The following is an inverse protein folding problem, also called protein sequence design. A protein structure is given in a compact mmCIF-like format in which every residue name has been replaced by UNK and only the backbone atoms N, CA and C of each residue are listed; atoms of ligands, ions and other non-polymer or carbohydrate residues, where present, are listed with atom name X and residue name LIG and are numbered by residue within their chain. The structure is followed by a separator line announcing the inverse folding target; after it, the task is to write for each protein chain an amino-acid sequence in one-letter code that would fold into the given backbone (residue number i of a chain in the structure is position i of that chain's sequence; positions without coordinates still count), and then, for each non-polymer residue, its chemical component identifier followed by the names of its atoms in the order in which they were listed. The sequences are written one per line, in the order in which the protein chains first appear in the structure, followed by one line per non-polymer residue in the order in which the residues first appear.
data_IF_179678757738
#
_entry.id   IF_179678757738
#
_cell.length_a   1.000
_cell.length_b   1.000
_cell.length_c   1.000
_cell.angle_alpha   90.00
_cell.angle_beta   90.00
_cell.angle_gamma   90.00
#
_symmetry.space_group_name_H-M   'P 1'
#
loop_
_entity.id
_entity.type
_entity.pdbx_description
1 polymer ?
#
# COMPACT_ATOMS: atom_id res chain seq x y z
N UNK A 1 26.44 6.93 -0.40
CA UNK A 1 26.19 6.32 -0.99
C UNK A 1 24.59 5.84 -0.39
N UNK A 2 24.73 5.22 1.04
CA UNK A 2 23.04 5.25 1.86
C UNK A 2 22.68 6.46 1.42
N UNK A 3 22.88 7.70 1.60
CA UNK A 3 21.54 8.88 1.32
C UNK A 3 20.87 9.15 -0.36
N UNK A 4 21.64 8.94 -0.67
CA UNK A 4 21.61 9.15 -2.23
C UNK A 4 20.54 7.93 -2.56
N UNK A 5 20.32 6.44 -2.17
CA UNK A 5 19.40 5.83 -2.37
C UNK A 5 17.97 5.74 -1.66
N UNK A 6 18.10 6.84 -0.13
CA UNK A 6 17.23 7.52 0.43
C UNK A 6 15.91 8.34 -0.14
N UNK A 7 17.46 9.45 -0.90
CA UNK A 7 16.48 10.41 -1.67
C UNK A 7 15.99 9.97 -2.89
N UNK A 8 16.41 9.02 -3.49
CA UNK A 8 15.87 8.08 -4.26
C UNK A 8 14.18 7.93 -4.29
N UNK A 9 14.62 6.35 -3.02
CA UNK A 9 13.05 6.15 -2.61
C UNK A 9 12.30 7.47 -2.09
N UNK A 10 12.65 8.28 -2.05
CA UNK A 10 11.68 9.14 -1.11
C UNK A 10 11.35 10.25 -2.23
N UNK A 11 12.18 10.73 -3.35
CA UNK A 11 11.38 11.20 -4.91
C UNK A 11 10.40 9.88 -4.97
N UNK A 12 10.82 8.63 -5.74
CA UNK A 12 10.09 8.11 -6.05
C UNK A 12 8.65 7.61 -5.21
N UNK A 13 8.44 7.94 -3.99
CA UNK A 13 7.36 7.65 -3.59
C UNK A 13 6.45 8.98 -3.10
N UNK A 14 6.64 9.96 -3.76
CA UNK A 14 6.23 11.59 -4.13
C UNK A 14 5.92 11.25 -5.14
N UNK A 15 6.39 11.02 -6.22
CA UNK A 15 5.99 11.28 -8.15
C UNK A 15 5.90 10.29 -8.48
N UNK A 16 6.09 8.62 -8.02
CA UNK A 16 6.06 7.45 -8.90
C UNK A 16 4.11 7.68 -9.64
N UNK A 17 3.27 8.40 -8.33
CA UNK A 17 1.96 8.04 -9.01
C UNK A 17 1.35 9.21 -10.02
N UNK A 18 2.17 10.30 -10.03
CA UNK A 18 2.00 11.18 -10.89
C UNK A 18 2.01 10.84 -12.64
N UNK A 19 3.89 10.15 -11.90
CA UNK A 19 4.21 9.82 -13.51
C UNK A 19 3.36 8.24 -14.22
N UNK A 20 2.72 7.59 -13.25
CA UNK A 20 2.20 6.64 -13.97
C UNK A 20 0.98 6.77 -14.39
N UNK A 21 0.37 7.87 -13.67
CA UNK A 21 -1.12 8.47 -14.02
C UNK A 21 -0.84 8.78 -15.75
N UNK A 22 0.29 9.87 -15.62
CA UNK A 22 0.59 10.56 -16.89
C UNK A 22 0.87 9.21 -18.30
N UNK A 23 1.24 8.41 -17.39
CA UNK A 23 1.48 7.64 -18.69
C UNK A 23 0.42 6.29 -19.25
N UNK A 24 -0.26 6.36 -18.04
CA UNK A 24 -1.40 5.65 -18.51
C UNK A 24 -2.41 6.02 -19.31
N UNK A 25 -2.47 7.13 -19.12
CA UNK A 25 -2.78 7.89 -20.17
C UNK A 25 -2.47 7.80 -21.99
N UNK A 26 -1.51 8.17 -21.50
CA UNK A 26 -0.61 7.84 -23.36
C UNK A 26 -0.51 6.18 -23.60
N UNK A 27 -0.33 5.64 -22.86
CA UNK A 27 0.08 4.40 -23.38
C UNK A 27 -1.37 2.93 -23.17
N UNK A 28 -2.48 3.90 -22.26
CA UNK A 28 -3.91 2.63 -22.42
C UNK A 28 -4.06 1.50 -21.21
N UNK A 29 -2.48 1.31 -20.80
CA UNK A 29 -2.11 0.39 -19.97
C UNK A 29 -1.70 0.70 -18.81
N UNK A 30 -1.89 0.14 -17.58
CA UNK A 30 -1.42 0.79 -16.56
C UNK A 30 -0.02 0.12 -16.09
N UNK A 31 0.02 -1.26 -16.27
CA UNK A 31 0.76 -2.24 -16.47
C UNK A 31 2.29 -1.81 -17.52
N UNK A 32 1.92 -1.77 -18.00
CA UNK A 32 2.73 -1.09 -19.20
C UNK A 32 3.75 0.59 -18.90
N UNK A 33 2.19 1.06 -18.04
CA UNK A 33 2.87 2.71 -17.74
C UNK A 33 3.83 2.42 -16.86
N UNK A 34 3.47 1.35 -15.61
CA UNK A 34 4.72 1.22 -14.84
C UNK A 34 5.77 0.92 -14.84
N UNK A 35 5.98 -0.09 -15.59
CA UNK A 35 7.03 -0.62 -16.18
C UNK A 35 7.96 0.48 -16.95
N UNK A 36 7.42 1.26 -17.76
CA UNK A 36 8.06 2.65 -18.09
C UNK A 36 8.86 3.41 -17.10
N UNK A 37 7.86 3.46 -15.85
CA UNK A 37 8.08 4.21 -15.12
C UNK A 37 9.16 3.93 -14.31
N UNK A 38 9.49 2.62 -14.07
CA UNK A 38 10.86 1.94 -13.14
C UNK A 38 11.62 2.05 -14.01
N UNK A 39 12.03 1.84 -15.44
CA UNK A 39 12.78 2.03 -16.37
C UNK A 39 13.64 3.45 -16.15
N UNK A 40 12.70 4.89 -15.51
CA UNK A 40 12.73 6.05 -15.43
C UNK A 40 13.71 5.80 -13.89
N UNK A 41 13.12 5.28 -12.96
CA UNK A 41 13.90 5.10 -11.91
C UNK A 41 15.46 4.26 -11.92
N UNK A 42 15.50 3.10 -12.81
CA UNK A 42 16.71 2.50 -13.15
C UNK A 42 17.56 3.39 -14.00
N UNK A 43 17.27 4.46 -14.33
CA UNK A 43 17.99 5.21 -15.07
C UNK A 43 18.95 6.83 -14.37
N UNK A 44 17.96 6.56 -12.90
CA UNK A 44 18.12 7.78 -12.09
C UNK A 44 18.84 7.08 -10.97
N UNK A 45 18.95 5.99 -10.88
CA UNK A 45 19.82 4.85 -9.91
C UNK A 45 21.18 4.74 -10.32
N UNK A 46 21.60 4.58 -12.05
CA UNK A 46 22.51 4.72 -12.41
C UNK A 46 23.25 5.81 -13.19
N UNK A 47 22.46 7.16 -13.03
CA UNK A 47 23.02 8.23 -13.60
C UNK A 47 23.46 9.41 -12.06
N UNK A 48 22.60 9.38 -11.57
CA UNK A 48 22.49 10.36 -10.33
C UNK A 48 23.92 10.18 -9.17
N UNK A 49 24.53 9.07 -8.74
CA UNK A 49 25.83 8.36 -8.71
C UNK A 49 26.99 9.53 -9.25
N UNK A 50 26.24 9.69 -10.50
CA UNK A 50 27.77 10.27 -11.29
C UNK A 50 27.55 11.74 -11.33
N UNK A 51 26.58 11.86 -11.76
CA UNK A 51 26.15 13.49 -12.26
C UNK A 51 25.71 14.50 -10.93
N UNK A 52 24.84 13.85 -9.76
CA UNK A 52 24.29 14.11 -8.55
C UNK A 52 23.17 14.26 -8.97
N UNK A 53 22.21 14.84 -8.11
CA UNK A 53 20.66 14.52 -8.05
C UNK A 53 19.90 15.82 -8.80
N UNK A 54 19.41 15.46 -9.65
CA UNK A 54 18.99 16.90 -10.40
C UNK A 54 18.12 18.34 -9.34
N UNK A 55 18.34 19.62 -9.48
CA UNK A 55 17.60 20.30 -8.91
C UNK A 55 16.21 20.09 -8.90
N UNK A 56 15.24 19.54 -9.99
CA UNK A 56 13.90 18.95 -9.81
C UNK A 56 13.99 17.70 -10.76
N UNK A 57 13.75 16.43 -9.53
CA UNK A 57 14.34 15.26 -9.64
C UNK A 57 12.83 14.66 -10.20
N UNK A 58 12.03 14.85 -9.99
CA UNK A 58 10.09 14.91 -10.55
C UNK A 58 10.16 14.84 -11.86
N UNK A 59 10.87 16.23 -11.96
CA UNK A 59 10.26 16.58 -13.72
C UNK A 59 11.36 15.92 -14.97
N UNK A 60 13.04 15.21 -13.66
CA UNK A 60 13.56 14.71 -14.38
C UNK A 60 13.07 13.20 -14.96
N UNK A 61 12.23 12.22 -14.16
CA UNK A 61 12.14 11.47 -13.97
C UNK A 61 10.67 11.41 -15.18
N UNK A 62 10.08 12.21 -14.91
CA UNK A 62 9.26 12.25 -15.90
C UNK A 62 9.12 12.77 -17.15
N UNK A 63 10.73 13.37 -17.70
CA UNK A 63 11.04 13.29 -18.69
C UNK A 63 11.18 12.11 -19.43
N UNK A 64 12.35 11.46 -18.31
CA UNK A 64 13.09 10.01 -19.14
C UNK A 64 11.39 8.94 -19.48
N UNK A 65 11.07 8.86 -18.45
CA UNK A 65 9.39 7.94 -18.87
C UNK A 65 8.65 8.58 -19.96
N UNK A 66 8.26 9.65 -19.87
CA UNK A 66 7.91 10.12 -21.13
C UNK A 66 8.90 9.72 -22.91
N UNK A 67 9.98 9.85 -22.43
CA UNK A 67 10.68 9.59 -24.07
C UNK A 67 10.70 8.14 -24.12
N UNK A 68 10.79 7.33 -23.00
CA UNK A 68 10.48 5.81 -23.07
C UNK A 68 9.57 5.37 -23.55
N UNK A 69 8.15 5.98 -23.57
CA UNK A 69 7.04 5.99 -23.74
C UNK A 69 6.62 6.30 -25.04
N UNK A 70 7.25 7.49 -25.12
CA UNK A 70 7.16 7.47 -27.14
C UNK A 70 8.28 6.52 -28.22
N UNK A 71 9.16 6.13 -27.28
CA UNK A 71 10.14 5.56 -28.00
C UNK A 71 9.02 3.55 -27.90
N UNK A 72 8.71 3.16 -26.81
CA UNK A 72 7.96 2.21 -27.31
C UNK A 72 6.36 2.36 -27.87
N UNK A 73 5.70 3.58 -27.75
CA UNK A 73 4.96 3.66 -29.27
C UNK A 73 5.10 3.48 -30.87
N UNK A 74 6.18 4.15 -30.84
CA UNK A 74 6.87 4.38 -32.25
C UNK A 74 7.56 2.85 -32.35
N UNK A 75 7.97 2.05 -31.39
CA UNK A 75 8.34 0.38 -31.70
C UNK A 75 7.64 -0.34 -32.25
N UNK A 76 6.25 0.13 -31.72
CA UNK A 76 4.82 -0.84 -31.64
C UNK A 76 4.27 -0.32 -33.06
N UNK A 77 4.42 0.65 -33.45
CA UNK A 77 3.64 1.12 -34.69
C UNK A 77 4.58 0.54 -35.62
N UNK A 78 5.91 0.76 -35.39
CA UNK A 78 6.96 0.25 -36.36
C UNK A 78 6.52 -1.83 -36.96
N UNK A 79 6.46 -1.89 -35.86
CA UNK A 79 6.00 -3.40 -35.76
C UNK A 79 4.86 -3.73 -36.38
N UNK A 80 3.87 -3.24 -36.05
CA UNK A 80 2.04 -3.30 -37.08
C UNK A 80 2.23 -3.13 -38.34
N UNK A 81 3.30 -1.70 -38.44
CA UNK A 81 3.41 -1.81 -39.85
C UNK A 81 4.24 -2.38 -40.86
N UNK A 82 5.08 -3.32 -40.23
CA UNK A 82 6.57 -4.56 -40.54
C UNK A 82 5.28 -5.49 -40.85
N UNK A 83 4.13 -6.06 -39.57
CA UNK A 83 3.41 -6.82 -39.42
C UNK A 83 2.43 -6.84 -40.50
N UNK A 84 1.80 -5.61 -40.76
CA UNK A 84 0.93 -5.47 -41.67
C UNK A 84 1.99 -4.95 -43.21
N UNK A 85 3.26 -4.98 -43.17
CA UNK A 85 3.93 -4.66 -44.51
C UNK A 85 4.03 -6.42 -45.04
N UNK A 86 4.08 -7.48 -44.01
CA UNK A 86 4.58 -8.97 -44.56
C UNK A 86 2.87 -9.86 -44.79
N UNK A 87 2.15 -8.94 -43.98
CA UNK A 87 0.11 -9.16 -44.17
C UNK A 87 -0.18 -8.81 -45.25
N UNK A 88 0.27 -7.32 -45.93
CA UNK A 88 -0.04 -6.99 -47.55
C UNK A 88 0.70 -7.25 -48.04
N UNK A 89 1.86 -7.85 -48.13
CA UNK A 89 3.39 -9.24 -48.85
C UNK A 89 2.12 -10.26 -49.67
N UNK A 90 0.93 -10.71 -48.57
CA UNK A 90 0.19 -11.35 -49.11
C UNK A 90 -0.69 -11.18 -49.33
N UNK A 91 -1.45 -10.07 -49.64
CA UNK A 91 -2.47 -9.49 -50.24
C UNK A 91 -2.32 -8.38 -51.65
N UNK A 92 -1.50 -7.56 -51.76
CA UNK A 92 -0.54 -6.33 -52.65
C UNK A 92 -2.62 -5.41 -52.84
N UNK A 93 -2.10 -4.05 -52.57
CA UNK A 93 -2.55 -3.05 -52.73
C UNK A 93 -3.36 -1.73 -52.24
N UNK A 94 -3.00 -1.02 -51.55
CA UNK A 94 -3.46 0.43 -51.11
C UNK A 94 -3.74 1.27 -50.35
N UNK A 95 -3.23 2.27 -50.30
CA UNK A 95 -2.15 3.03 -49.40
C UNK A 95 -3.24 4.14 -48.75
N UNK A 96 -2.42 4.57 -47.34
CA UNK A 96 -2.61 5.57 -46.68
C UNK A 96 -1.48 5.90 -45.38
N UNK A 97 -0.68 7.10 -45.61
CA UNK A 97 -0.16 7.42 -44.63
C UNK A 97 -1.28 8.49 -43.76
N UNK A 98 -0.84 7.95 -42.16
CA UNK A 98 -1.03 9.13 -41.11
C UNK A 98 -0.37 8.84 -39.75
N UNK A 99 0.62 9.69 -39.72
CA UNK A 99 1.39 9.47 -38.34
C UNK A 99 0.54 10.42 -37.63
N UNK A 100 0.77 9.81 -36.32
CA UNK A 100 -0.29 10.54 -34.91
C UNK A 100 0.65 11.43 -34.99
N UNK A 101 -0.26 12.91 -35.42
CA UNK A 101 0.38 14.24 -34.41
C UNK A 101 0.99 14.61 -33.32
N UNK A 102 2.02 15.53 -32.91
CA UNK A 102 2.58 16.07 -31.48
C UNK A 102 1.98 15.51 -30.45
N UNK A 103 2.25 14.41 -29.72
CA UNK A 103 1.59 13.89 -28.32
C UNK A 103 1.57 15.36 -27.50
N UNK A 104 0.75 15.79 -27.47
CA UNK A 104 0.41 16.85 -26.43
C UNK A 104 1.78 16.79 -25.02
N UNK A 105 2.27 17.78 -25.18
CA UNK A 105 3.55 17.55 -23.94
C UNK A 105 3.09 17.89 -22.70
N UNK A 106 1.67 17.89 -22.62
CA UNK A 106 0.61 17.82 -20.93
C UNK A 106 1.50 17.27 -20.07
N UNK A 107 1.86 17.51 -18.69
CA UNK A 107 2.06 16.93 -17.57
C UNK A 107 0.62 16.04 -17.08
N UNK A 108 1.34 15.13 -16.22
CA UNK A 108 0.13 14.86 -15.72
C UNK A 108 -1.07 15.91 -14.92
N UNK A 109 -2.40 15.96 -15.46
CA UNK A 109 -2.91 16.74 -14.96
C UNK A 109 -3.98 16.27 -12.92
N UNK A 110 -3.89 16.91 -12.43
CA UNK A 110 -4.59 16.16 -11.27
C UNK A 110 -5.53 15.31 -11.23
N UNK A 111 -6.21 15.56 -12.35
CA UNK A 111 -7.43 14.42 -12.54
C UNK A 111 -6.61 13.47 -12.68
N UNK A 112 -5.42 13.37 -13.68
CA UNK A 112 -4.98 11.49 -13.91
C UNK A 112 -4.75 10.64 -12.61
N UNK A 113 -4.42 11.84 -11.71
CA UNK A 113 -3.73 10.98 -9.98
C UNK A 113 -5.44 10.20 -9.80
N UNK A 114 -6.43 11.20 -9.82
CA UNK A 114 -7.89 11.03 -9.74
C UNK A 114 -8.12 9.88 -10.54
N UNK A 115 -7.74 9.41 -11.47
CA UNK A 115 -8.19 8.45 -12.62
C UNK A 115 -7.42 7.11 -11.74
N UNK A 116 -6.28 7.44 -11.62
CA UNK A 116 -5.25 6.01 -11.35
C UNK A 116 -5.97 5.48 -10.10
N UNK A 117 -6.19 6.32 -8.83
CA UNK A 117 -7.17 5.95 -7.87
C UNK A 117 -8.04 5.20 -8.17
N UNK A 118 -9.23 5.83 -9.10
CA UNK A 118 -10.30 5.40 -9.45
C UNK A 118 -10.13 3.83 -10.25
N UNK A 119 -9.26 3.34 -10.57
CA UNK A 119 -8.82 2.23 -11.97
C UNK A 119 -7.95 1.16 -10.77
N UNK A 120 -7.26 1.46 -9.71
CA UNK A 120 -6.75 0.83 -9.32
C UNK A 120 -7.58 0.04 -7.98
N UNK A 121 -8.70 0.99 -7.22
CA UNK A 121 -9.64 0.60 -6.85
C UNK A 121 -11.39 0.24 -7.50
N UNK A 122 -11.07 -0.60 -8.78
CA UNK A 122 -11.85 -0.89 -9.90
C UNK A 122 -12.81 -2.46 -8.77
N UNK A 123 -13.50 -2.53 -9.06
CA UNK A 123 -14.80 -3.56 -8.35
C UNK A 123 -14.57 -4.69 -9.15
N UNK A 124 -13.94 -4.80 -10.39
CA UNK A 124 -13.65 -5.75 -10.86
C UNK A 124 -12.12 -6.57 -10.17
N UNK A 125 -11.39 -5.95 -9.22
CA UNK A 125 -10.36 -6.49 -8.64
C UNK A 125 -11.01 -6.87 -7.15
N UNK A 126 -10.31 -7.90 -6.64
CA UNK A 126 -10.76 -8.07 -5.40
C UNK A 126 -10.11 -7.58 -4.34
N UNK A 127 -11.08 -7.39 -3.24
CA UNK A 127 -10.31 -6.63 -2.15
C UNK A 127 -9.07 -6.25 -2.02
N UNK A 128 -8.18 -7.43 -2.07
CA UNK A 128 -6.89 -7.51 -1.53
C UNK A 128 -5.73 -6.95 -2.57
N UNK A 129 -6.48 -7.39 -3.86
CA UNK A 129 -6.19 -6.96 -5.11
C UNK A 129 -5.66 -5.47 -5.35
N UNK A 130 -7.02 -4.69 -5.13
CA UNK A 130 -7.06 -3.23 -4.53
C UNK A 130 -5.79 -2.27 -3.87
N UNK A 131 -6.25 -3.31 -2.49
CA UNK A 131 -4.93 -2.60 -1.65
C UNK A 131 -3.82 -3.27 -2.10
N UNK A 132 -3.05 -4.28 -2.69
CA UNK A 132 -2.11 -4.42 -3.06
C UNK A 132 -1.25 -3.05 -4.28
N UNK A 133 -2.47 -3.20 -5.28
CA UNK A 133 -2.39 -2.43 -6.36
C UNK A 133 -2.01 -1.02 -6.29
N UNK A 134 -2.80 -0.09 -5.47
CA UNK A 134 -3.02 0.73 -4.49
C UNK A 134 -1.80 1.33 -4.16
N UNK A 135 -1.75 0.58 -3.03
CA UNK A 135 0.05 0.84 -2.27
C UNK A 135 1.10 0.99 -3.58
N UNK A 136 1.04 -0.12 -4.61
CA UNK A 136 2.14 -0.05 -5.32
C UNK A 136 2.16 0.60 -6.16
N UNK A 137 1.27 1.84 -6.78
CA UNK A 137 0.91 2.45 -7.77
C UNK A 137 1.05 4.03 -7.64
N UNK A 138 0.18 3.96 -6.24
CA UNK A 138 -0.02 5.52 -5.13
C UNK A 138 0.90 5.82 -4.25
N UNK A 139 0.83 4.60 -3.58
CA UNK A 139 1.91 4.67 -2.56
C UNK A 139 3.19 4.51 -2.96
N UNK A 140 3.96 4.24 -3.99
CA UNK A 140 5.48 4.16 -4.62
C UNK A 140 5.86 3.05 -3.32
N UNK A 141 4.94 2.16 -2.72
CA UNK A 141 6.03 1.07 -1.96
C UNK A 141 6.60 -0.15 -3.05
N UNK A 142 7.52 -0.79 -2.05
CA UNK A 142 7.91 -1.80 -2.91
C UNK A 142 7.16 -3.15 -2.72
N UNK A 143 7.21 -4.43 -3.37
CA UNK A 143 6.86 -5.19 -3.21
C UNK A 143 7.06 -6.02 -1.77
N UNK A 144 8.30 -5.76 -1.33
CA UNK A 144 9.00 -6.42 -0.16
C UNK A 144 8.16 -5.44 0.74
N UNK A 145 8.38 -4.07 0.75
CA UNK A 145 7.79 -3.23 1.93
C UNK A 145 5.83 -3.83 1.99
N UNK A 146 5.30 -4.23 0.92
CA UNK A 146 3.93 -4.27 1.04
C UNK A 146 4.12 -5.59 1.52
N UNK A 147 4.87 -7.07 1.37
CA UNK A 147 4.97 -8.02 1.73
C UNK A 147 5.38 -8.31 3.40
N UNK A 148 6.02 -7.41 3.75
CA UNK A 148 6.28 -6.83 5.15
C UNK A 148 5.09 -6.65 5.66
N UNK A 149 4.59 -5.96 4.98
CA UNK A 149 3.21 -4.80 5.60
C UNK A 149 1.92 -5.99 5.38
N UNK A 150 1.88 -6.95 5.23
CA UNK A 150 0.58 -7.94 5.05
C UNK A 150 1.12 -9.00 5.49
N UNK A 151 2.46 -9.40 6.23
CA UNK A 151 3.21 -10.42 6.55
C UNK A 151 2.59 -11.96 5.65
N UNK A 152 3.03 -11.77 4.62
CA UNK A 152 2.91 -12.72 4.03
C UNK A 152 4.18 -12.46 2.74
N UNK A 153 4.43 -14.01 1.65
CA UNK A 153 5.66 -13.31 0.82
C UNK A 153 5.67 -12.71 -0.28
N UNK A 154 6.75 -11.99 -0.64
CA UNK A 154 6.76 -11.63 -1.69
C UNK A 154 6.30 -11.75 -3.04
N UNK A 155 6.68 -13.38 -3.11
CA UNK A 155 5.89 -13.88 -4.80
C UNK A 155 4.68 -13.82 -4.39
N UNK A 156 3.77 -13.42 -3.32
CA UNK A 156 2.40 -13.78 -3.49
C UNK A 156 1.77 -12.10 -3.85
N UNK A 157 2.71 -10.98 -3.29
CA UNK A 157 2.15 -9.81 -3.42
C UNK A 157 2.69 -9.38 -4.99
N UNK A 158 3.61 -9.77 -5.33
CA UNK A 158 4.32 -9.79 -6.87
C UNK A 158 3.19 -9.95 -7.77
N UNK A 159 2.44 -11.58 -7.88
CA UNK A 159 1.36 -12.25 -8.18
C UNK A 159 0.27 -11.29 -8.02
N UNK A 160 0.38 -10.85 -7.13
CA UNK A 160 -1.68 -10.10 -6.50
C UNK A 160 -1.32 -9.18 -7.56
N UNK A 161 -0.14 -8.27 -7.51
CA UNK A 161 0.06 -7.02 -8.30
C UNK A 161 -0.26 -7.22 -9.93
N UNK A 162 0.82 -8.48 -10.22
CA UNK A 162 0.39 -8.54 -11.58
C UNK A 162 -0.66 -9.18 -12.13
N UNK A 163 -1.46 -9.71 -11.69
CA UNK A 163 -2.91 -10.23 -11.48
C UNK A 163 -3.56 -9.36 -11.68
N UNK A 164 -3.24 -8.16 -10.50
CA UNK A 164 -4.32 -7.46 -10.75
C UNK A 164 -4.54 -6.22 -12.42
N UNK A 165 -2.95 -6.09 -12.66
CA UNK A 165 -3.03 -5.52 -13.82
C UNK A 165 -3.26 -6.02 -14.91
N UNK A 166 -3.16 -7.43 -15.26
CA UNK A 166 -3.57 -8.07 -16.42
C UNK A 166 -5.24 -8.00 -16.11
N UNK A 167 -5.96 -8.39 -15.20
CA UNK A 167 -7.44 -8.09 -14.89
C UNK A 167 -7.72 -6.51 -15.51
N UNK A 168 -7.18 -5.85 -15.15
CA UNK A 168 -7.84 -4.73 -15.94
C UNK A 168 -7.78 -4.44 -17.42
N UNK A 169 -6.22 -4.98 -17.74
CA UNK A 169 -6.13 -4.74 -19.11
C UNK A 169 -7.34 -5.60 -19.99
N UNK A 170 -7.37 -7.25 -19.13
CA UNK A 170 -8.11 -8.07 -20.13
C UNK A 170 -9.74 -7.29 -20.09
N UNK A 171 -10.16 -6.91 -18.95
CA UNK A 171 -11.43 -5.67 -18.89
C UNK A 171 -11.43 -5.04 -19.62
N UNK A 172 -10.41 -4.25 -20.13
CA UNK A 172 -10.27 -2.94 -21.10
C UNK A 172 -11.35 -1.70 -20.53
N UNK A 173 -10.52 -1.91 -18.58
CA UNK A 173 -11.26 -0.93 -17.97
C UNK A 173 -10.05 0.44 -18.48
N UNK A 174 -11.57 1.47 -18.72
CA UNK A 174 -10.58 2.52 -19.60
C UNK A 174 -10.28 3.89 -18.21
N UNK A 175 -8.91 4.49 -18.57
CA UNK A 175 -8.38 5.52 -17.62
C UNK A 175 -9.36 6.36 -17.92
N UNK A 176 -10.42 6.56 -17.47
CA UNK A 176 -11.06 8.18 -17.62
C UNK A 176 -11.85 8.29 -16.25
N UNK A 177 -11.75 9.65 -15.87
CA UNK A 177 -13.11 9.57 -14.55
C UNK A 177 -14.58 8.68 -14.91
N UNK A 178 -14.97 8.48 -13.83
CA UNK A 178 -16.51 7.91 -13.63
C UNK A 178 -17.28 9.04 -14.10
N UNK A 179 -18.63 9.16 -14.56
CA UNK A 179 -19.97 9.87 -14.82
C UNK A 179 -20.08 10.50 -13.13
N UNK A 180 -21.15 11.07 -12.89
CA UNK A 180 -21.39 11.60 -11.52
C UNK A 180 -22.07 10.42 -11.09
N UNK A 181 -22.58 9.46 -11.39
CA UNK A 181 -23.98 8.44 -11.06
C UNK A 181 -22.49 7.46 -10.93
N UNK A 182 -21.53 6.88 -11.68
CA UNK A 182 -20.72 6.12 -11.29
C UNK A 182 -19.55 6.12 -10.16
N UNK A 183 -19.29 7.68 -9.64
CA UNK A 183 -18.50 8.25 -9.13
C UNK A 183 -18.84 7.99 -7.81
N UNK A 184 -19.90 8.10 -7.34
CA UNK A 184 -20.33 7.79 -5.99
C UNK A 184 -20.23 6.02 -5.65
N UNK A 185 -20.87 5.23 -6.38
CA UNK A 185 -20.62 3.92 -6.33
C UNK A 185 -19.19 3.56 -6.77
N UNK A 186 -18.19 3.84 -7.38
CA UNK A 186 -16.54 3.20 -7.05
C UNK A 186 -15.98 4.60 -6.16
N UNK A 187 -15.92 5.31 -5.56
CA UNK A 187 -16.12 6.17 -4.46
C UNK A 187 -15.81 5.51 -2.89
N UNK A 188 -17.03 4.63 -2.92
CA UNK A 188 -16.67 3.68 -1.80
C UNK A 188 -15.73 2.46 -1.85
N UNK A 189 -15.65 2.13 -2.83
CA UNK A 189 -14.32 1.16 -2.88
C UNK A 189 -13.17 1.93 -2.65
N UNK A 190 -12.60 3.10 -3.21
CA UNK A 190 -11.83 3.89 -3.09
C UNK A 190 -11.14 4.18 -1.40
N UNK A 191 -12.58 4.50 -0.65
CA UNK A 191 -12.73 4.93 0.39
C UNK A 191 -12.42 3.68 1.18
N UNK A 192 -13.42 3.00 1.08
CA UNK A 192 -12.85 1.15 1.58
C UNK A 192 -11.81 0.59 1.68
N UNK A 193 -10.96 0.66 0.65
CA UNK A 193 -9.34 0.27 0.45
C UNK A 193 -8.66 1.38 1.02
N UNK A 194 -8.88 2.89 1.11
CA UNK A 194 -8.10 3.50 2.17
C UNK A 194 -7.90 3.01 3.69
N UNK A 195 -9.46 3.05 4.10
CA UNK A 195 -9.76 2.90 5.58
C UNK A 195 -8.98 1.19 5.79
N UNK A 196 -8.73 -0.11 4.93
CA UNK A 196 -8.78 -1.14 4.84
C UNK A 196 -6.62 -1.63 5.22
N UNK A 197 -6.22 0.12 4.53
CA UNK A 197 -4.74 -0.34 4.38
C UNK A 197 -4.63 0.64 6.30
N UNK A 198 -5.29 1.89 6.09
CA UNK A 198 -5.35 2.64 7.75
C UNK A 198 -5.58 1.16 8.87
N UNK A 199 -6.50 0.33 8.77
CA UNK A 199 -7.12 -0.36 9.88
C UNK A 199 -5.52 -1.77 10.02
N UNK A 200 -5.37 -1.96 9.12
CA UNK A 200 -4.24 -2.88 8.66
C UNK A 200 -3.08 -2.58 9.64
N UNK A 201 -2.88 -1.06 9.43
CA UNK A 201 -1.77 0.04 9.99
C UNK A 201 -1.67 -0.02 11.26
N UNK A 202 -3.30 0.49 11.56
CA UNK A 202 -3.51 0.69 12.56
C UNK A 202 -3.67 -0.49 13.80
N UNK A 203 -4.07 -1.65 13.78
CA UNK A 203 -4.51 -2.73 14.30
C UNK A 203 -3.92 -3.95 14.01
N UNK A 204 -2.94 -3.73 13.80
CA UNK A 204 -1.79 -4.82 13.20
C UNK A 204 -1.72 -5.97 14.09
N UNK A 205 -3.01 -6.93 13.52
CA UNK A 205 -3.45 -8.13 14.37
C UNK A 205 -2.53 -9.41 14.23
N UNK A 206 -1.27 -9.15 13.59
CA UNK A 206 0.15 -10.34 13.51
C UNK A 206 1.01 -9.38 13.36
N UNK A 207 2.44 -10.09 14.31
CA UNK A 207 3.67 -9.06 13.92
C UNK A 207 4.05 -8.70 15.47
N UNK A 208 5.66 -8.33 15.54
CA UNK A 208 6.18 -8.09 16.93
C UNK A 208 5.95 -6.61 17.61
N UNK A 209 4.92 -5.41 16.56
CA UNK A 209 4.55 -4.48 16.06
C UNK A 209 3.15 -4.57 16.54
N UNK A 210 2.87 -3.57 17.80
CA UNK A 210 1.56 -3.45 18.40
C UNK A 210 0.70 -2.59 16.48
N UNK A 211 0.95 -1.72 15.96
CA UNK A 211 0.63 -1.16 14.89
C UNK A 211 2.13 -0.87 13.72
N UNK A 212 1.72 -0.76 12.59
CA UNK A 212 2.30 -0.46 11.86
C UNK A 212 2.59 0.90 11.23
N UNK A 213 3.12 2.01 11.72
CA UNK A 213 3.11 3.53 11.27
C UNK A 213 2.97 3.92 10.35
N UNK A 214 4.15 3.51 9.61
CA UNK A 214 4.54 3.89 8.05
C UNK A 214 2.93 3.20 7.36
N UNK A 215 1.97 2.39 7.24
CA UNK A 215 0.87 2.00 6.76
C UNK A 215 -0.19 2.84 7.20
N UNK A 216 -0.13 3.58 8.15
CA UNK A 216 -1.29 4.95 8.73
C UNK A 216 -1.02 5.82 8.15
N UNK A 217 0.32 6.20 8.11
CA UNK A 217 0.91 7.14 7.52
C UNK A 217 0.64 7.36 6.47
N UNK A 218 0.96 6.69 5.42
CA UNK A 218 0.79 5.75 3.98
C UNK A 218 -0.81 6.23 3.68
N UNK A 219 -1.77 5.75 4.24
CA UNK A 219 -3.62 5.80 4.13
C UNK A 219 -3.82 7.06 4.34
N UNK A 220 -3.26 8.24 5.20
CA UNK A 220 -3.09 9.34 5.78
C UNK A 220 -3.48 10.25 4.46
N UNK A 221 -1.95 9.71 3.82
CA UNK A 221 -1.43 10.41 2.41
C UNK A 221 -1.89 10.57 1.24
N UNK A 222 -2.72 9.60 1.71
CA UNK A 222 -3.83 8.70 0.09
C UNK A 222 -5.07 9.39 0.71
N UNK A 223 -5.49 9.69 1.78
CA UNK A 223 -6.99 10.22 2.25
C UNK A 223 -7.18 11.77 1.74
N UNK A 224 -5.68 12.48 2.17
CA UNK A 224 -5.43 13.78 2.14
C UNK A 224 -5.82 14.10 0.16
N UNK A 225 -4.56 13.24 -0.10
CA UNK A 225 -4.35 13.29 -1.45
C UNK A 225 -6.10 13.34 -2.36
N UNK A 226 -7.12 12.14 -1.90
CA UNK A 226 -8.22 12.12 -2.34
C UNK A 226 -9.27 13.46 -2.07
N UNK A 227 -8.45 13.63 -0.98
CA UNK A 227 -9.48 15.07 -0.11
C UNK A 227 -9.06 16.38 -0.84
N UNK A 228 -7.74 16.57 -1.59
CA UNK A 228 -7.33 17.91 -2.45
C UNK A 228 -7.87 17.71 -3.71
N UNK A 229 -8.23 16.42 -4.19
CA UNK A 229 -8.71 16.12 -5.59
C UNK A 229 -10.26 15.89 -5.73
N UNK A 230 -10.89 15.51 -4.29
CA UNK A 230 -12.28 15.93 -4.35
C UNK A 230 -12.95 16.86 -2.95
N UNK A 231 -12.94 18.16 -3.13
CA UNK A 231 -12.84 18.75 -2.55
C UNK A 231 -14.49 19.19 -1.75
N UNK A 232 -15.54 18.65 -2.69
CA UNK A 232 -16.99 18.83 -2.14
C UNK A 232 -17.64 17.58 -1.78
N UNK A 233 -16.86 16.33 -1.67
CA UNK A 233 -16.98 15.31 -0.93
C UNK A 233 -16.99 15.17 0.29
N UNK A 234 -18.31 15.04 1.12
CA UNK A 234 -18.42 15.11 2.38
C UNK A 234 -17.25 13.47 3.17
N UNK A 235 -17.74 12.32 2.40
CA UNK A 235 -17.75 11.22 3.11
C UNK A 235 -15.80 10.95 2.84
N UNK A 236 -14.94 11.78 1.72
CA UNK A 236 -13.60 11.88 1.94
C UNK A 236 -13.58 12.53 3.25
N UNK A 237 -13.76 13.25 3.39
CA UNK A 237 -13.18 14.45 4.48
C UNK A 237 -13.75 14.01 5.82
N UNK A 238 -15.05 13.12 5.95
CA UNK A 238 -15.16 12.55 7.08
C UNK A 238 -14.14 11.13 7.74
N UNK A 239 -13.90 10.67 6.30
CA UNK A 239 -12.78 9.22 6.24
C UNK A 239 -11.34 9.69 6.85
N UNK A 240 -11.07 10.70 6.29
CA UNK A 240 -9.59 11.28 6.49
C UNK A 240 -9.70 12.10 7.80
N UNK A 241 -10.65 12.90 8.61
CA UNK A 241 -10.92 13.22 9.86
C UNK A 241 -11.19 11.64 10.81
N UNK A 242 -11.69 10.83 10.73
CA UNK A 242 -11.65 9.47 11.42
C UNK A 242 -10.36 8.87 11.65
N UNK A 243 -9.41 8.70 10.23
CA UNK A 243 -8.26 8.24 10.56
C UNK A 243 -7.50 9.17 11.34
N UNK A 244 -7.58 10.70 11.24
CA UNK A 244 -6.48 11.33 12.23
C UNK A 244 -7.02 11.52 13.54
N UNK A 245 -8.22 11.26 13.48
CA UNK A 245 -8.41 11.04 15.01
C UNK A 245 -7.88 9.77 15.79
N UNK A 246 -7.87 8.50 14.92
CA UNK A 246 -7.44 7.49 14.89
C UNK A 246 -6.09 7.11 15.47
N UNK A 247 -5.24 8.00 14.58
CA UNK A 247 -3.29 8.01 14.36
C UNK A 247 -3.11 9.15 15.45
N UNK A 248 -3.95 9.81 16.14
CA UNK A 248 -3.71 10.70 17.13
C UNK A 248 -3.20 9.87 18.26
N UNK A 249 -3.50 8.95 18.15
CA UNK A 249 -3.81 8.01 19.79
C UNK A 249 -2.35 7.05 19.42
N UNK A 250 -1.88 7.11 18.14
CA UNK A 250 -0.79 6.01 17.80
C UNK A 250 0.42 6.26 18.89
N UNK A 251 1.06 7.16 19.23
CA UNK A 251 1.71 7.40 20.14
C UNK A 251 1.38 6.95 21.45
N UNK A 252 0.49 7.04 22.10
CA UNK A 252 0.04 6.01 23.23
C UNK A 252 -0.02 4.63 23.20
N UNK A 253 -0.32 4.60 22.29
CA UNK A 253 -0.33 2.47 21.64
C UNK A 253 1.21 1.93 21.82
N UNK A 254 2.01 2.93 21.32
CA UNK A 254 3.76 2.20 21.54
C UNK A 254 4.14 1.76 22.53
N UNK A 255 4.11 0.40 23.10
CA UNK A 255 4.30 0.26 24.08
C UNK A 255 5.78 0.60 25.10
N UNK A 256 5.40 0.85 25.89
CA UNK A 256 6.70 1.25 26.94
C UNK A 256 7.86 0.28 26.87
N UNK A 257 9.31 0.73 27.84
CA UNK A 257 10.22 -0.51 27.61
C UNK A 257 10.06 -1.13 28.27
N UNK A 258 9.22 -1.11 29.47
CA UNK A 258 8.63 -1.98 30.36
C UNK A 258 7.73 -3.38 29.80
N UNK A 259 7.23 -2.72 28.34
CA UNK A 259 6.24 -3.88 28.09
C UNK A 259 7.04 -5.25 27.12
N UNK A 260 8.35 -5.03 26.85
CA UNK A 260 9.56 -5.63 26.64
C UNK A 260 9.44 -7.00 27.61
N UNK A 261 9.87 -7.72 26.77
CA UNK A 261 10.15 -9.37 27.95
C UNK A 261 11.36 -9.18 27.53
N UNK A 262 12.10 -9.41 29.17
CA UNK A 262 13.87 -9.26 29.88
C UNK A 262 14.60 -10.36 29.00
N UNK A 263 14.07 -11.42 28.79
CA UNK A 263 14.68 -12.67 28.21
C UNK A 263 14.78 -12.35 26.67
N UNK A 264 13.77 -12.69 25.86
CA UNK A 264 13.62 -12.50 24.67
C UNK A 264 13.69 -11.25 24.01
N UNK A 265 13.57 -10.58 24.57
CA UNK A 265 13.82 -9.25 23.74
C UNK A 265 12.34 -8.62 22.59
N UNK A 266 11.52 -9.32 22.86
CA UNK A 266 9.95 -9.78 21.91
C UNK A 266 8.99 -9.02 22.96
N UNK A 267 7.89 -8.29 22.28
CA UNK A 267 6.56 -7.87 22.68
C UNK A 267 5.62 -8.85 22.56
N UNK A 268 4.79 -8.71 23.92
CA UNK A 268 3.69 -9.71 24.23
C UNK A 268 3.90 -10.99 24.45
N UNK A 269 3.76 -11.73 25.66
CA UNK A 269 3.67 -13.22 26.08
C UNK A 269 3.18 -13.93 25.10
N UNK A 270 3.56 -15.05 24.27
CA UNK A 270 2.77 -15.81 23.69
C UNK A 270 2.45 -16.41 24.90
N UNK A 271 1.01 -17.02 24.27
CA UNK A 271 0.19 -17.78 25.66
C UNK A 271 0.83 -19.35 26.18
N UNK A 272 1.48 -19.94 25.49
CA UNK A 272 2.40 -20.43 26.02
C UNK A 272 3.45 -19.76 26.93
N UNK A 273 4.24 -19.17 27.06
CA UNK A 273 5.19 -17.96 27.78
C UNK A 273 4.33 -17.35 29.39
N UNK A 274 3.00 -16.76 28.80
CA UNK A 274 2.49 -16.31 29.83
C UNK A 274 1.85 -17.61 30.63
N UNK A 275 1.98 -19.26 30.03
CA UNK A 275 1.13 -20.16 31.04
C UNK A 275 2.29 -20.37 31.65
N UNK A 276 4.07 -20.85 31.09
CA UNK A 276 4.69 -20.91 31.58
C UNK A 276 5.45 -19.94 33.00
N UNK A 277 5.57 -18.82 32.67
CA UNK A 277 5.85 -18.01 33.59
C UNK A 277 4.60 -17.50 34.78
N UNK A 278 3.61 -17.68 34.59
CA UNK A 278 2.33 -18.03 35.75
C UNK A 278 2.39 -19.50 36.06
N UNK A 279 2.79 -20.34 35.67
CA UNK A 279 3.07 -21.91 36.10
C UNK A 279 4.51 -21.54 37.15
N UNK A 280 5.55 -20.59 36.68
CA UNK A 280 6.49 -20.54 37.97
C UNK A 280 6.39 -19.89 38.56
N UNK A 281 5.57 -18.91 38.96
CA UNK A 281 5.21 -18.02 39.43
C UNK A 281 4.64 -18.27 40.87
N UNK A 282 3.55 -19.25 40.32
CA UNK A 282 2.15 -19.78 41.53
C UNK A 282 2.99 -21.36 41.61
N UNK A 283 4.08 -21.80 41.09
CA UNK A 283 4.75 -22.97 41.77
C UNK A 283 4.55 -23.18 43.18
N UNK A 284 4.94 -22.40 43.90
CA UNK A 284 4.62 -22.54 45.17
C UNK A 284 3.26 -22.67 45.58
N UNK A 285 2.32 -22.39 45.12
CA UNK A 285 1.11 -22.27 45.48
C UNK A 285 0.20 -24.17 45.12
N UNK A 286 1.24 -24.71 43.61
CA UNK A 286 0.67 -25.89 43.45
C UNK A 286 2.00 -26.85 43.78
N UNK A 287 2.56 -27.57 44.51
CA UNK A 287 3.58 -28.04 44.48
C UNK A 287 3.27 -29.74 44.06
N UNK A 288 1.83 -30.14 43.85
CA UNK A 288 1.62 -31.12 42.92
C UNK A 288 1.67 -31.06 41.65
N UNK A 289 1.76 -30.06 40.85
CA UNK A 289 2.11 -29.85 39.21
C UNK A 289 0.81 -30.32 38.57
N UNK A 290 -0.25 -30.02 39.27
CA UNK A 290 -1.66 -30.30 38.67
C UNK A 290 -2.16 -29.48 37.63
N UNK A 291 -1.78 -27.96 37.94
CA UNK A 291 -2.22 -27.13 37.04
C UNK A 291 -3.20 -26.38 37.12
N UNK A 292 -3.41 -25.25 37.47
CA UNK A 292 -4.85 -24.54 37.62
C UNK A 292 -5.61 -24.39 37.19
N UNK A 293 -7.21 -23.66 37.62
CA UNK A 293 -8.06 -23.37 36.91
C UNK A 293 -8.38 -21.54 37.93
N UNK A 294 -8.94 -20.35 37.03
CA UNK A 294 -9.61 -19.32 38.37
C UNK A 294 -10.06 -19.54 39.14
N UNK A 295 -11.09 -20.86 39.38
CA UNK A 295 -11.76 -21.09 40.08
C UNK A 295 -10.80 -21.10 41.96
N UNK A 296 -9.66 -21.44 41.23
CA UNK A 296 -9.06 -21.64 43.06
C UNK A 296 -7.80 -20.64 43.87
N UNK A 297 -8.22 -19.42 42.51
CA UNK A 297 -7.67 -18.30 43.18
C UNK A 297 -8.55 -17.11 43.47
N UNK A 298 -9.35 -17.71 44.42
CA UNK A 298 -10.48 -16.94 45.47
C UNK A 298 -9.62 -16.72 46.62
N UNK A 299 -9.40 -15.42 47.69
CA UNK A 299 -8.95 -15.06 48.61
C UNK A 299 -9.77 -16.25 49.74
N UNK A 300 -8.52 -17.13 50.15
CA UNK A 300 -9.04 -17.26 51.87
C UNK A 300 -9.53 -16.16 52.66
N UNK A 301 -10.90 -15.85 52.95
CA UNK A 301 -11.12 -15.21 54.21
C UNK A 301 -9.90 -15.55 55.38
N UNK A 302 -9.14 -14.68 55.87
CA UNK A 302 -8.85 -14.91 57.00
C UNK A 302 -9.36 -15.86 58.18
N UNK A 303 -9.32 -16.45 58.53
CA UNK A 303 -9.70 -17.29 59.59
C UNK A 303 -8.71 -16.59 60.70
N UNK A 304 -9.01 -15.85 62.12
CA UNK A 304 -9.26 -16.07 63.05
C UNK A 304 -9.33 -15.28 64.84
N UNK A 305 -9.72 -15.63 65.28
CA UNK A 305 -9.81 -14.75 66.69
C UNK A 305 -11.28 -14.04 67.38
N UNK A 306 -11.70 -14.75 68.57
CA UNK A 306 -11.17 -15.90 69.64
C UNK A 306 -12.83 -16.10 70.19
N UNK A 307 -12.44 -16.90 71.72
CA UNK A 307 -13.56 -17.39 72.13
C UNK A 307 -14.47 -15.98 73.34
N UNK A 308 -15.50 -16.51 73.34
CA UNK A 308 -16.24 -16.06 74.67
C UNK A 308 -17.34 -17.09 75.22
N UNK A 309 -17.25 -17.57 76.35
CA UNK A 309 -17.99 -18.51 77.02
C UNK A 309 -19.45 -18.33 77.82
N UNK A 310 -20.11 -18.97 78.27
CA UNK A 310 -20.94 -19.03 79.26
C UNK A 310 -22.41 -18.35 78.51
N UNK A 311 -23.21 -19.72 78.57
CA UNK A 311 -24.61 -20.44 79.21
C UNK A 311 -25.15 -19.09 80.17
N UNK A 312 -26.81 -19.33 80.79
CA UNK A 312 -27.06 -20.76 81.24
C UNK A 312 -28.40 -21.52 79.61
#
# INVERSE_FOLDING_TARGET
MADLHRTIDAVWKLESAKIIAGLTRLVHDVGLAEELAQDALVAAVEQWPRTGVPDNPGAWLTAIAKRRAVDHIRRSQRRERTHERLARELRRRGDAEQAPGDIDERQAEPDDTLRLMFLSCHPVLPAPARVALTLKLLGGLSVAEIARAFLVGEPTIARRIAEAKRTLAEHRVRFELPDETQTAERLSSVLEVIYLIFNEGYAAASGDDLTRPELCLEALRLGHMLADLMPHEAEVHGLVALMEIQASRLAARAPAPADLCPHTGRRRLSYERAEYLFKQATRHLDPAGNGYTLRQLKPRDTVEGSPATHHP
#
